data_IF_908956981291
#
_entry.id   IF_908956981291
#
_cell.length_a   1.000
_cell.length_b   1.000
_cell.length_c   1.000
_cell.angle_alpha   90.00
_cell.angle_beta   90.00
_cell.angle_gamma   90.00
#
_symmetry.space_group_name_H-M   'P 1'
#
loop_
_entity.id
_entity.type
_entity.pdbx_description
1 polymer ?
#
# COMPACT_ATOMS: atom_id res chain seq x y z
N UNK A 1 -0.38 30.16 30.05
CA UNK A 1 -0.42 30.73 28.89
C UNK A 1 1.60 30.35 28.44
N UNK A 2 2.06 28.83 28.65
CA UNK A 2 3.46 28.89 27.75
C UNK A 2 3.26 27.68 27.25
N UNK A 3 2.43 26.43 27.13
CA UNK A 3 2.66 25.49 26.53
C UNK A 3 2.25 25.95 25.06
N UNK A 4 1.61 26.95 24.88
CA UNK A 4 1.37 27.28 23.46
C UNK A 4 2.41 27.38 22.07
N UNK A 5 4.07 28.15 23.34
CA UNK A 5 4.97 28.07 22.56
C UNK A 5 5.92 27.11 22.39
N UNK A 6 5.69 26.15 22.81
CA UNK A 6 5.97 24.42 22.55
C UNK A 6 5.15 23.73 21.78
N UNK A 7 4.15 24.07 21.88
CA UNK A 7 2.82 23.30 20.51
C UNK A 7 2.79 23.97 19.18
N UNK A 8 3.15 25.44 18.91
CA UNK A 8 3.65 25.19 17.73
C UNK A 8 4.65 25.28 17.14
N UNK A 9 5.88 25.15 17.51
CA UNK A 9 6.76 24.65 16.84
C UNK A 9 6.18 23.11 16.49
N UNK A 10 5.96 21.98 17.50
CA UNK A 10 5.58 21.02 17.37
C UNK A 10 4.66 20.59 16.11
N UNK A 11 3.73 21.40 16.29
CA UNK A 11 2.57 21.44 15.02
C UNK A 11 3.15 21.52 13.57
N UNK A 12 4.12 22.71 14.03
CA UNK A 12 5.07 22.82 12.29
C UNK A 12 6.12 21.19 11.98
N UNK A 13 6.68 20.86 13.19
CA UNK A 13 7.25 19.75 12.76
C UNK A 13 6.88 18.74 11.95
N UNK A 14 5.76 18.50 12.96
CA UNK A 14 4.59 17.19 12.30
C UNK A 14 3.73 17.59 11.31
N UNK A 15 3.66 19.02 10.49
CA UNK A 15 3.19 18.99 9.28
C UNK A 15 4.29 19.22 8.47
N UNK A 16 5.54 19.87 8.39
CA UNK A 16 6.75 19.25 7.72
C UNK A 16 7.07 17.60 7.38
N UNK A 17 6.99 16.76 8.22
CA UNK A 17 6.99 15.88 8.40
C UNK A 17 5.83 14.77 7.69
N UNK A 18 4.49 15.84 7.73
CA UNK A 18 3.98 14.77 7.49
C UNK A 18 3.58 15.87 5.65
N UNK A 19 3.77 15.97 5.04
CA UNK A 19 4.15 16.57 3.68
C UNK A 19 5.34 16.23 3.35
N UNK A 20 6.83 16.02 3.81
CA UNK A 20 7.62 15.04 3.68
C UNK A 20 7.36 13.35 3.22
N UNK A 21 6.32 13.00 4.07
CA UNK A 21 5.93 11.55 4.28
C UNK A 21 5.18 11.38 2.76
N UNK A 22 4.22 12.21 2.31
CA UNK A 22 3.34 12.10 1.32
C UNK A 22 4.07 12.12 -0.08
N UNK A 23 4.91 13.20 -0.26
CA UNK A 23 5.54 13.39 -1.00
C UNK A 23 6.90 12.34 -1.50
N UNK A 24 7.25 11.70 -0.32
CA UNK A 24 8.02 10.78 -0.54
C UNK A 24 7.16 9.72 -1.41
N UNK A 25 5.55 9.79 -0.44
CA UNK A 25 5.09 7.98 -1.08
C UNK A 25 4.37 8.61 -2.62
N UNK A 26 4.15 9.88 -2.97
CA UNK A 26 3.50 9.90 -4.25
C UNK A 26 5.19 9.19 -5.51
N UNK A 27 6.47 9.87 -4.81
CA UNK A 27 7.48 9.80 -5.48
C UNK A 27 8.08 7.90 -5.64
N UNK A 28 7.69 7.12 -4.57
CA UNK A 28 7.57 5.97 -4.77
C UNK A 28 6.07 5.14 -5.13
N UNK A 29 5.37 5.79 -5.95
CA UNK A 29 4.11 5.49 -7.14
C UNK A 29 3.21 4.70 -6.06
N UNK A 30 3.02 4.78 -4.55
CA UNK A 30 1.93 4.73 -3.83
C UNK A 30 0.48 4.34 -4.28
N UNK A 31 0.12 5.23 -5.00
CA UNK A 31 -1.18 5.40 -5.64
C UNK A 31 -1.31 4.98 -7.11
N UNK A 32 -0.48 4.21 -7.32
CA UNK A 32 -0.22 4.13 -9.32
C UNK A 32 -1.23 2.56 -9.38
N UNK A 33 -1.22 1.78 -7.88
CA UNK A 33 -2.16 0.75 -8.12
C UNK A 33 -3.26 0.60 -7.51
N UNK A 34 -3.62 1.65 -7.68
CA UNK A 34 -5.84 2.02 -6.74
C UNK A 34 -6.31 1.18 -7.84
N UNK A 35 -6.19 1.11 -9.42
CA UNK A 35 -7.13 0.30 -9.86
C UNK A 35 -7.32 -1.42 -9.82
N UNK A 36 -5.82 -1.62 -9.16
CA UNK A 36 -5.82 -3.47 -9.39
C UNK A 36 -6.76 -3.83 -7.97
N UNK A 37 -7.35 -2.89 -6.83
CA UNK A 37 -8.07 -3.38 -5.90
C UNK A 37 -9.34 -3.49 -6.06
N UNK A 38 -9.85 -2.29 -7.41
CA UNK A 38 -11.15 -2.13 -7.75
C UNK A 38 -11.72 -3.69 -8.55
N UNK A 39 -10.88 -4.20 -9.34
CA UNK A 39 -11.13 -5.04 -10.38
C UNK A 39 -10.74 -6.37 -9.50
N UNK A 40 -10.05 -6.36 -8.27
CA UNK A 40 -9.96 -7.91 -7.48
C UNK A 40 -11.13 -8.12 -7.05
N UNK A 41 -12.16 -7.12 -6.69
CA UNK A 41 -13.76 -7.33 -5.49
C UNK A 41 -14.31 -7.96 -7.19
N UNK A 42 -14.27 -7.13 -8.40
CA UNK A 42 -15.30 -7.93 -9.41
C UNK A 42 -14.93 -9.09 -9.95
N UNK A 43 -14.26 -9.46 -9.88
CA UNK A 43 -13.14 -10.44 -10.34
C UNK A 43 -13.55 -12.30 -9.45
N UNK A 44 -14.25 -12.66 -10.52
CA UNK A 44 -14.65 -14.00 -10.01
C UNK A 44 -14.18 -14.85 -10.07
N UNK A 45 -12.39 -15.04 -10.22
CA UNK A 45 -11.33 -15.43 -10.02
C UNK A 45 -10.59 -14.71 -8.95
N UNK A 46 -11.12 -14.78 -8.19
CA UNK A 46 -10.11 -14.15 -6.91
C UNK A 46 -10.06 -15.25 -5.67
N UNK A 47 -8.49 -15.56 -5.66
CA UNK A 47 -8.02 -16.81 -4.91
C UNK A 47 -8.78 -16.59 -2.87
N UNK A 48 -9.03 -17.80 -2.70
CA UNK A 48 -9.99 -17.52 -1.32
C UNK A 48 -8.93 -16.58 -0.79
N UNK A 49 -9.02 -15.89 0.46
CA UNK A 49 -7.83 -15.27 1.12
C UNK A 49 -7.56 -16.21 2.24
N UNK A 50 -5.89 -16.57 1.98
CA UNK A 50 -5.07 -17.57 2.63
C UNK A 50 -4.38 -18.42 2.03
N UNK A 51 -4.27 -18.38 0.73
CA UNK A 51 -2.75 -18.62 0.19
C UNK A 51 -1.91 -18.02 0.27
N UNK A 52 -0.54 -18.25 0.97
CA UNK A 52 0.38 -18.02 1.02
C UNK A 52 1.23 -18.60 -0.52
N UNK A 53 1.42 -17.54 -1.11
CA UNK A 53 2.19 -18.63 -3.03
C UNK A 53 3.49 -18.81 -2.19
N UNK A 54 4.01 -20.34 -2.18
CA UNK A 54 4.53 -20.81 -2.15
C UNK A 54 4.92 -21.24 -3.67
N UNK A 55 5.56 -20.90 -4.56
CA UNK A 55 5.61 -21.36 -6.18
C UNK A 55 6.21 -22.70 -6.28
N UNK A 56 5.63 -23.16 -7.72
CA UNK A 56 6.26 -24.46 -8.02
C UNK A 56 5.27 -26.12 -7.98
N UNK A 57 4.28 -26.52 -9.04
CA UNK A 57 5.09 -27.41 -9.86
C UNK A 57 3.70 -27.89 -10.77
N UNK A 58 3.46 -27.22 -11.72
CA UNK A 58 3.05 -27.64 -13.23
C UNK A 58 3.73 -28.21 -14.30
N UNK A 59 3.75 -29.85 -14.12
CA UNK A 59 4.55 -30.17 -15.30
C UNK A 59 2.98 -30.56 -15.82
N UNK A 60 2.48 -29.99 -17.16
CA UNK A 60 2.05 -30.98 -18.18
C UNK A 60 1.45 -32.42 -18.07
N UNK A 61 0.39 -32.28 -18.86
CA UNK A 61 -0.60 -33.17 -19.08
C UNK A 61 0.77 -34.41 -20.13
N UNK A 62 0.92 -35.25 -19.28
CA UNK A 62 1.35 -36.45 -19.92
C UNK A 62 -0.28 -37.11 -20.83
N UNK A 63 -0.39 -36.91 -21.81
CA UNK A 63 -1.27 -37.81 -22.87
C UNK A 63 -0.46 -39.18 -23.24
N UNK A 64 -0.90 -40.56 -22.84
CA UNK A 64 -1.08 -41.99 -23.28
C UNK A 64 -1.64 -42.53 -23.00
#
# INVERSE_FOLDING_TARGET
>A
MNILFVLIPISIVLLLVMIAAFVWAVRKGQFENLDAAAIDILSDDAPPPGRPDGKATAPKRDAD
#
